data_IF_540518003304
#
_entry.id   IF_540518003304
#
_cell.length_a   1.000
_cell.length_b   1.000
_cell.length_c   1.000
_cell.angle_alpha   90.00
_cell.angle_beta   90.00
_cell.angle_gamma   90.00
#
_symmetry.space_group_name_H-M   'P 1'
#
loop_
_entity.id
_entity.type
_entity.pdbx_description
1 polymer ?
#
# COMPACT_ATOMS: atom_id res chain seq x y z
N UNK A 1 -61.41 40.97 15.95
CA UNK A 1 -63.10 41.23 16.58
C UNK A 1 -63.59 39.84 16.45
N UNK A 2 -63.89 38.76 17.40
CA UNK A 2 -64.14 37.92 17.41
C UNK A 2 -64.70 36.38 16.23
N UNK A 3 -63.99 35.56 16.49
CA UNK A 3 -64.42 34.06 16.35
C UNK A 3 -66.21 33.98 16.84
N UNK A 4 -66.74 33.14 16.14
CA UNK A 4 -67.04 31.72 16.29
C UNK A 4 -68.68 31.15 15.63
N UNK A 5 -68.22 29.34 15.74
CA UNK A 5 -69.39 28.86 15.89
C UNK A 5 -69.92 28.66 13.85
N UNK A 6 -69.69 27.72 13.63
CA UNK A 6 -69.85 25.72 13.31
C UNK A 6 -71.04 25.16 13.42
N UNK A 7 -71.65 24.61 11.94
CA UNK A 7 -72.93 23.97 12.35
C UNK A 7 -72.31 22.62 10.99
N UNK A 8 -72.39 21.40 11.45
CA UNK A 8 -72.62 20.61 10.44
C UNK A 8 -71.42 19.91 9.04
N UNK A 9 -70.69 19.45 9.70
CA UNK A 9 -70.98 17.50 9.59
C UNK A 9 -71.96 16.73 9.46
N UNK A 10 -71.55 16.23 7.84
CA UNK A 10 -71.76 14.69 7.35
C UNK A 10 -73.22 14.99 6.45
N UNK A 11 -73.29 15.01 5.20
CA UNK A 11 -73.89 14.94 4.28
C UNK A 11 -73.24 14.21 2.96
N UNK A 12 -73.33 13.25 1.92
CA UNK A 12 -73.08 12.56 0.56
C UNK A 12 -71.46 12.61 0.99
N UNK A 13 -71.11 11.29 0.61
CA UNK A 13 -71.23 10.02 -0.49
C UNK A 13 -70.16 9.99 -1.30
N UNK A 14 -69.19 9.72 -1.10
CA UNK A 14 -68.66 9.03 -2.21
C UNK A 14 -69.07 8.71 -3.87
N UNK A 15 -68.68 9.07 -4.73
CA UNK A 15 -68.79 8.50 -5.88
C UNK A 15 -67.76 9.00 -7.26
N UNK A 16 -66.35 8.82 -7.08
CA UNK A 16 -65.55 9.12 -8.44
C UNK A 16 -64.29 8.08 -8.16
N UNK A 17 -63.80 7.33 -7.29
CA UNK A 17 -62.53 6.85 -7.30
C UNK A 17 -62.27 6.21 -8.95
N UNK A 18 -61.82 6.70 -9.46
CA UNK A 18 -61.65 6.45 -11.26
C UNK A 18 -60.68 5.04 -10.57
N UNK A 19 -61.07 4.33 -10.76
CA UNK A 19 -59.95 2.54 -10.82
C UNK A 19 -59.87 2.58 -11.68
N UNK A 20 -58.15 3.25 -12.34
CA UNK A 20 -57.09 2.76 -13.11
C UNK A 20 -56.71 1.40 -12.92
N UNK A 21 -57.45 0.21 -13.50
CA UNK A 21 -56.89 -0.84 -13.68
C UNK A 21 -56.01 -0.75 -14.89
N UNK A 22 -54.69 -1.10 -14.24
CA UNK A 22 -53.35 -0.65 -15.08
C UNK A 22 -53.60 -2.70 -15.24
N UNK A 23 -54.01 -2.81 -16.46
CA UNK A 23 -53.55 -4.23 -17.04
C UNK A 23 -52.35 -4.59 -17.06
N UNK A 24 -52.16 -5.37 -16.42
CA UNK A 24 -50.72 -6.07 -16.05
C UNK A 24 -50.92 -6.65 -17.48
N UNK A 25 -49.76 -5.95 -18.36
CA UNK A 25 -49.71 -7.14 -19.49
C UNK A 25 -48.97 -8.93 -19.10
N UNK A 26 -49.63 -9.71 -19.15
CA UNK A 26 -49.75 -10.60 -19.62
C UNK A 26 -48.23 -11.30 -19.04
N UNK A 27 -48.26 -11.81 -18.17
CA UNK A 27 -47.25 -12.66 -17.34
C UNK A 27 -46.93 -14.39 -18.37
N UNK A 28 -47.17 -14.52 -19.16
CA UNK A 28 -46.79 -15.79 -20.10
C UNK A 28 -46.00 -15.38 -21.31
N UNK A 29 -44.60 -14.54 -21.01
CA UNK A 29 -43.38 -15.00 -21.81
C UNK A 29 -42.51 -15.64 -20.78
N UNK A 30 -42.57 -16.76 -20.86
CA UNK A 30 -41.07 -17.33 -20.26
C UNK A 30 -39.59 -16.81 -21.09
N UNK A 31 -39.25 -15.84 -20.65
CA UNK A 31 -37.88 -15.32 -20.98
C UNK A 31 -36.66 -16.42 -20.71
N UNK A 32 -36.72 -17.38 -21.76
CA UNK A 32 -35.45 -17.90 -21.68
C UNK A 32 -34.12 -17.43 -21.14
N UNK A 33 -33.86 -17.30 -20.00
CA UNK A 33 -32.74 -16.15 -19.21
C UNK A 33 -30.98 -17.65 -19.83
N UNK A 34 -31.04 -17.27 -20.69
CA UNK A 34 -29.30 -18.34 -21.28
C UNK A 34 -28.82 -17.65 -19.53
N UNK A 35 -28.23 -18.68 -19.02
CA UNK A 35 -27.47 -18.68 -17.71
C UNK A 35 -26.31 -19.43 -18.31
N UNK A 36 -25.29 -18.13 -18.79
CA UNK A 36 -23.85 -18.13 -18.71
C UNK A 36 -23.50 -18.92 -17.75
N UNK A 37 -22.73 -19.67 -17.37
CA UNK A 37 -22.35 -20.14 -16.44
C UNK A 37 -21.01 -20.25 -16.96
N UNK A 38 -20.31 -18.68 -16.77
CA UNK A 38 -19.13 -17.87 -16.20
C UNK A 38 -18.27 -18.73 -14.98
N UNK A 39 -17.33 -19.76 -15.56
CA UNK A 39 -16.24 -20.14 -14.90
C UNK A 39 -15.54 -19.36 -14.46
N UNK A 40 -15.21 -18.11 -13.58
CA UNK A 40 -14.20 -17.39 -13.33
C UNK A 40 -13.12 -18.19 -12.93
N UNK A 41 -12.26 -18.62 -13.14
CA UNK A 41 -10.80 -19.28 -12.78
C UNK A 41 -10.07 -18.06 -12.27
N UNK A 42 -9.63 -17.93 -11.06
CA UNK A 42 -8.93 -16.62 -10.08
C UNK A 42 -7.89 -16.85 -11.01
N UNK A 43 -6.72 -16.21 -11.02
CA UNK A 43 -5.57 -15.92 -11.34
C UNK A 43 -4.55 -16.56 -11.10
N UNK A 44 -4.34 -16.69 -9.45
CA UNK A 44 -3.71 -17.24 -8.46
C UNK A 44 -4.01 -18.95 -9.13
N UNK A 45 -5.04 -19.57 -9.43
CA UNK A 45 -5.03 -20.81 -9.79
C UNK A 45 -4.61 -21.61 -11.21
N UNK A 46 -4.01 -20.37 -11.47
CA UNK A 46 -3.44 -20.48 -13.09
C UNK A 46 -1.85 -21.30 -12.39
N UNK A 47 -1.26 -22.04 -13.00
CA UNK A 47 0.15 -22.70 -12.96
C UNK A 47 0.83 -21.71 -13.28
N UNK A 48 0.62 -21.26 -14.36
CA UNK A 48 1.42 -20.73 -15.77
C UNK A 48 1.44 -19.06 -15.39
N UNK A 49 0.70 -18.20 -14.43
CA UNK A 49 0.48 -17.34 -13.99
C UNK A 49 1.42 -17.07 -12.76
N UNK A 50 1.00 -18.39 -12.13
CA UNK A 50 2.32 -18.27 -11.19
C UNK A 50 3.79 -18.62 -11.40
N UNK A 51 3.65 -19.17 -12.36
CA UNK A 51 5.19 -19.29 -12.51
C UNK A 51 5.87 -18.12 -13.04
N UNK A 52 5.00 -17.66 -13.83
CA UNK A 52 5.76 -15.96 -14.55
C UNK A 52 5.79 -14.60 -13.24
N UNK A 53 4.71 -14.69 -12.16
CA UNK A 53 4.88 -14.02 -11.29
C UNK A 53 6.10 -14.32 -10.20
N UNK A 54 5.97 -15.57 -9.87
CA UNK A 54 6.61 -15.69 -8.38
C UNK A 54 8.13 -16.03 -9.22
N UNK A 55 8.29 -16.63 -9.95
CA UNK A 55 9.81 -16.99 -10.42
C UNK A 55 10.79 -16.22 -11.22
N UNK A 56 9.83 -15.90 -11.90
CA UNK A 56 10.70 -14.82 -13.53
C UNK A 56 10.27 -13.52 -13.04
N UNK A 57 9.10 -13.14 -12.35
CA UNK A 57 8.99 -11.34 -11.80
C UNK A 57 9.89 -11.51 -10.17
N UNK A 58 9.62 -12.33 -9.71
CA UNK A 58 10.36 -12.27 -8.52
C UNK A 58 9.54 -12.02 -7.35
N UNK A 59 8.27 -11.96 -7.76
CA UNK A 59 7.16 -10.99 -6.89
C UNK A 59 7.00 -12.49 -5.41
N UNK A 60 6.70 -11.42 -4.48
CA UNK A 60 6.81 -12.10 -3.50
C UNK A 60 4.79 -12.83 -3.23
N UNK A 61 4.36 -14.00 -2.13
CA UNK A 61 3.15 -14.33 -1.93
C UNK A 61 2.27 -13.22 -1.87
N UNK A 62 2.70 -11.97 -1.02
CA UNK A 62 2.17 -11.86 -0.36
C UNK A 62 1.48 -10.60 -1.78
N UNK A 63 2.25 -9.99 -2.26
CA UNK A 63 2.04 -9.23 -3.71
C UNK A 63 1.53 -9.59 -4.98
N UNK A 64 1.54 -11.47 -4.77
CA UNK A 64 0.39 -12.10 -5.61
C UNK A 64 -0.88 -11.96 -5.00
N UNK A 65 -0.66 -12.05 -3.98
CA UNK A 65 -2.27 -12.16 -3.43
C UNK A 65 -2.95 -11.22 -3.26
N UNK A 66 -2.22 -9.98 -3.13
CA UNK A 66 -2.51 -8.11 -3.33
C UNK A 66 -3.27 -7.88 -4.74
N UNK A 67 -2.02 -8.37 -6.00
CA UNK A 67 -2.56 -7.87 -7.39
C UNK A 67 -3.74 -9.21 -7.56
N UNK A 68 -4.03 -10.42 -7.50
CA UNK A 68 -5.20 -11.23 -7.40
C UNK A 68 -6.41 -11.31 -7.03
N UNK A 69 -6.12 -9.89 -5.62
CA UNK A 69 -6.97 -9.94 -4.42
C UNK A 69 -8.08 -11.30 -3.82
N UNK A 70 -6.38 -11.70 -3.51
CA UNK A 70 -6.79 -13.05 -2.80
C UNK A 70 -5.81 -12.92 -1.16
N UNK A 71 -6.58 -14.32 -0.79
CA UNK A 71 -5.74 -14.34 0.36
C UNK A 71 -4.38 -14.99 0.46
N UNK A 72 -3.22 -14.74 1.26
CA UNK A 72 -1.97 -14.85 0.84
C UNK A 72 -2.12 -16.36 1.29
N UNK A 73 -2.84 -17.40 2.16
CA UNK A 73 -2.89 -18.52 2.05
C UNK A 73 -3.21 -19.48 0.69
N UNK A 74 -4.29 -18.76 -0.16
CA UNK A 74 -4.62 -19.83 -1.15
C UNK A 74 -3.83 -19.75 -2.27
N UNK A 75 -2.81 -18.63 -1.78
CA UNK A 75 -1.87 -18.22 -3.30
C UNK A 75 -0.31 -19.32 -2.81
N UNK A 76 -0.44 -19.27 -1.05
CA UNK A 76 0.86 -20.49 -1.47
C UNK A 76 0.06 -21.59 -1.39
N UNK A 77 -0.99 -22.01 -1.11
CA UNK A 77 -1.72 -23.42 -0.94
C UNK A 77 -1.79 -23.51 -2.83
N UNK A 78 -1.95 -22.90 -3.71
CA UNK A 78 -1.91 -23.29 -5.38
C UNK A 78 -0.38 -23.06 -5.52
N UNK A 79 0.41 -22.71 -4.90
CA UNK A 79 1.89 -22.54 -5.09
C UNK A 79 2.44 -24.04 -4.78
N UNK A 80 1.66 -24.74 -3.34
CA UNK A 80 2.34 -26.40 -2.81
C UNK A 80 1.65 -27.44 -3.76
N UNK A 81 -0.17 -26.94 -4.35
CA UNK A 81 -0.71 -27.54 -4.95
C UNK A 81 -0.06 -27.91 -6.73
N UNK A 82 0.91 -26.70 -7.48
CA UNK A 82 1.40 -27.06 -8.60
C UNK A 82 2.96 -27.50 -8.37
N UNK A 83 3.36 -27.78 -7.32
CA UNK A 83 4.46 -28.18 -7.06
C UNK A 83 5.51 -27.18 -7.07
N UNK A 84 5.74 -25.85 -6.97
CA UNK A 84 6.21 -25.06 -7.04
C UNK A 84 6.77 -24.56 -5.95
N UNK A 85 8.32 -24.71 -5.71
CA UNK A 85 9.16 -24.24 -4.76
C UNK A 85 8.51 -23.21 -4.09
N UNK A 86 8.67 -23.40 -2.55
CA UNK A 86 8.36 -21.65 -2.08
C UNK A 86 9.95 -21.68 -1.21
N UNK A 87 10.36 -20.34 -1.64
CA UNK A 87 11.49 -19.51 -0.94
C UNK A 87 11.32 -19.50 0.63
N UNK A 88 12.67 -20.28 0.89
CA UNK A 88 12.93 -20.43 2.29
C UNK A 88 12.92 -19.39 2.90
N UNK A 89 12.48 -19.11 4.09
CA UNK A 89 12.47 -18.22 4.79
C UNK A 89 13.79 -17.35 4.76
N UNK A 90 14.36 -15.85 4.49
CA UNK A 90 15.45 -15.55 4.81
C UNK A 90 16.56 -15.80 6.32
N UNK A 91 17.10 -15.97 6.37
CA UNK A 91 18.10 -15.91 7.36
C UNK A 91 18.02 -14.50 8.41
N UNK A 92 17.56 -14.78 9.27
CA UNK A 92 17.32 -13.77 10.49
C UNK A 92 18.35 -13.01 10.51
N UNK A 93 18.10 -11.49 10.49
CA UNK A 93 19.58 -10.45 10.27
C UNK A 93 19.71 -10.28 8.92
N UNK A 94 19.59 -10.49 7.71
CA UNK A 94 19.71 -9.77 6.45
C UNK A 94 19.25 -8.90 5.77
N UNK A 95 17.79 -8.44 6.61
CA UNK A 95 17.20 -7.47 6.08
C UNK A 95 17.21 -6.97 7.85
N UNK A 96 17.48 -5.45 7.99
CA UNK A 96 17.41 -4.47 8.62
C UNK A 96 16.49 -4.38 9.69
N UNK A 97 16.05 -4.88 10.70
CA UNK A 97 14.51 -4.65 10.90
C UNK A 97 14.03 -3.20 11.25
N UNK A 98 14.72 -1.96 11.00
CA UNK A 98 14.97 -0.80 10.87
C UNK A 98 15.20 -0.15 9.53
N UNK A 99 14.67 0.67 8.99
CA UNK A 99 15.38 1.33 7.81
C UNK A 99 16.22 2.33 7.91
N UNK A 100 17.02 2.29 7.70
CA UNK A 100 18.33 3.31 7.64
C UNK A 100 17.81 4.95 7.33
N UNK A 101 18.30 5.96 7.66
CA UNK A 101 18.21 7.09 7.02
C UNK A 101 18.51 7.28 5.73
N UNK A 102 18.12 7.46 4.92
CA UNK A 102 18.28 7.94 3.37
C UNK A 102 18.21 6.89 2.23
N UNK A 103 16.96 6.24 2.94
CA UNK A 103 15.84 5.12 2.41
C UNK A 103 14.83 4.70 2.81
N UNK A 104 14.00 3.61 1.78
CA UNK A 104 13.21 3.61 2.01
C UNK A 104 12.31 2.15 1.56
N UNK A 105 11.14 1.52 2.33
CA UNK A 105 11.38 0.42 1.85
C UNK A 105 10.22 0.37 0.73
N UNK A 106 10.22 -0.43 -0.79
CA UNK A 106 9.14 -0.22 -1.78
C UNK A 106 9.36 -1.88 -2.65
N UNK A 107 8.52 -2.68 -2.46
CA UNK A 107 8.55 -3.85 -2.95
C UNK A 107 9.20 -5.29 -1.99
N UNK A 108 9.41 -4.74 -1.14
CA UNK A 108 10.28 -5.34 -0.11
C UNK A 108 11.96 -5.08 -0.19
N UNK A 109 12.57 -4.33 -0.94
CA UNK A 109 13.92 -3.91 -1.66
C UNK A 109 13.95 -2.56 -0.63
N UNK A 110 14.95 -2.21 -0.12
CA UNK A 110 15.88 -1.20 0.24
C UNK A 110 16.40 -0.33 -1.00
N UNK A 111 15.50 1.14 -1.40
CA UNK A 111 15.18 1.68 -2.49
C UNK A 111 15.53 3.08 -1.84
N UNK A 112 16.67 4.10 -2.76
CA UNK A 112 16.66 5.39 -1.81
C UNK A 112 15.85 6.49 -2.23
N UNK A 113 15.48 7.13 -0.76
CA UNK A 113 14.90 7.99 -0.55
C UNK A 113 15.37 9.57 -0.92
N UNK A 114 15.13 10.31 -2.05
CA UNK A 114 15.99 11.07 -2.33
C UNK A 114 16.24 12.38 -1.63
N UNK A 115 15.07 12.98 -1.01
CA UNK A 115 15.00 13.47 -0.13
C UNK A 115 15.91 13.74 1.09
N UNK A 116 15.58 12.42 2.02
CA UNK A 116 17.04 12.19 2.65
C UNK A 116 18.38 12.12 2.26
N UNK A 117 18.78 11.28 1.11
CA UNK A 117 19.94 11.30 0.65
C UNK A 117 20.74 12.46 0.34
N UNK A 118 19.92 13.58 -0.33
CA UNK A 118 20.28 14.78 0.03
C UNK A 118 20.94 15.57 1.29
N UNK A 119 20.16 15.47 1.71
CA UNK A 119 20.14 15.76 3.53
C UNK A 119 21.53 14.93 4.50
N UNK A 120 21.51 13.56 3.72
CA UNK A 120 23.17 13.12 3.97
C UNK A 120 24.40 13.40 3.07
N UNK A 121 23.86 13.81 1.93
CA UNK A 121 25.26 14.55 0.95
C UNK A 121 25.15 16.28 1.88
N UNK A 122 24.48 17.06 2.33
CA UNK A 122 24.54 18.06 2.92
C UNK A 122 25.20 17.92 3.99
N UNK A 123 25.55 17.16 4.96
CA UNK A 123 25.98 16.91 6.51
C UNK A 123 27.17 16.45 6.53
N UNK A 124 27.45 15.57 5.08
CA UNK A 124 28.52 14.95 4.51
C UNK A 124 29.83 16.52 4.47
N UNK A 125 28.78 17.10 3.59
CA UNK A 125 29.69 18.41 2.60
C UNK A 125 29.84 19.29 4.08
N UNK A 126 29.47 19.41 4.98
CA UNK A 126 29.58 20.00 6.02
C UNK A 126 30.65 20.13 7.05
N UNK A 127 30.26 17.88 7.27
CA UNK A 127 31.79 17.99 8.07
C UNK A 127 32.72 18.17 7.63
N UNK A 128 32.98 18.16 6.28
CA UNK A 128 34.26 17.68 5.56
C UNK A 128 34.72 19.67 5.62
N UNK A 129 33.93 20.42 5.90
CA UNK A 129 34.37 21.60 5.58
C UNK A 129 34.36 22.14 7.06
N UNK A 130 34.51 21.25 8.35
CA UNK A 130 34.50 20.91 9.47
C UNK A 130 33.95 21.53 10.79
N UNK A 131 32.35 21.75 10.25
CA UNK A 131 31.99 21.94 11.10
C UNK A 131 31.67 20.30 12.40
N UNK A 132 30.77 20.95 13.61
CA UNK A 132 30.79 19.90 14.63
C UNK A 132 29.64 19.43 14.30
N UNK A 133 29.54 18.12 14.80
CA UNK A 133 28.23 17.65 14.86
C UNK A 133 26.62 18.20 15.11
N UNK A 134 27.33 18.72 16.01
CA UNK A 134 26.39 19.63 17.02
C UNK A 134 25.57 20.69 15.72
N UNK A 135 26.73 22.22 15.59
CA UNK A 135 26.35 22.77 14.48
C UNK A 135 25.38 21.95 13.13
N UNK A 136 25.69 20.70 13.07
CA UNK A 136 25.06 20.24 11.41
C UNK A 136 23.64 20.57 12.07
N UNK A 137 23.37 19.69 13.53
CA UNK A 137 22.01 19.51 14.32
C UNK A 137 21.21 21.13 14.33
N UNK A 138 22.04 21.58 14.81
CA UNK A 138 21.06 23.24 14.79
C UNK A 138 20.82 23.74 13.42
N UNK A 139 22.15 23.36 12.40
CA UNK A 139 21.58 24.28 11.07
C UNK A 139 20.40 23.30 10.08
N UNK A 140 20.17 21.34 10.16
CA UNK A 140 18.99 21.23 10.42
C UNK A 140 18.04 21.66 10.74
N UNK A 141 17.84 21.56 11.53
CA UNK A 141 16.60 21.89 12.86
C UNK A 141 16.72 23.03 12.63
N UNK A 142 17.18 24.22 12.12
CA UNK A 142 16.52 25.54 11.71
C UNK A 142 16.21 25.92 10.84
N UNK A 143 17.04 24.73 9.47
CA UNK A 143 16.01 24.87 7.97
C UNK A 143 15.11 23.87 8.08
N UNK A 144 14.36 23.34 9.47
CA UNK A 144 12.92 22.50 9.39
C UNK A 144 13.22 21.49 8.98
N UNK A 145 14.46 20.60 8.63
CA UNK A 145 14.27 19.36 8.18
C UNK A 145 14.23 18.43 9.30
N UNK A 146 13.21 17.55 8.69
CA UNK A 146 12.31 16.44 9.41
C UNK A 146 13.58 15.21 9.92
N UNK A 147 13.40 14.46 11.19
CA UNK A 147 13.52 13.35 11.05
C UNK A 147 13.00 12.38 10.64
N UNK A 148 13.85 10.99 10.07
CA UNK A 148 13.07 10.01 9.83
C UNK A 148 11.74 9.73 10.25
N UNK A 149 11.38 9.57 11.69
CA UNK A 149 9.76 9.69 11.91
C UNK A 149 9.32 10.80 12.59
N UNK A 150 9.48 12.16 12.40
CA UNK A 150 9.15 13.46 12.14
C UNK A 150 9.27 13.71 14.30
N UNK A 151 10.37 13.00 14.69
CA UNK A 151 10.31 13.42 16.05
C UNK A 151 10.88 14.48 16.72
N UNK A 152 11.61 14.60 17.71
CA UNK A 152 12.72 15.40 18.24
C UNK A 152 13.78 15.87 17.45
N UNK A 153 14.39 17.20 17.29
CA UNK A 153 15.36 17.18 16.68
C UNK A 153 16.48 16.71 16.90
N UNK A 154 17.39 16.91 15.46
CA UNK A 154 18.51 16.07 15.11
C UNK A 154 19.47 16.12 16.38
N UNK A 155 19.83 14.84 16.86
CA UNK A 155 20.81 14.28 18.25
C UNK A 155 22.11 14.50 17.20
N UNK A 156 23.09 14.74 17.57
CA UNK A 156 24.53 14.46 17.03
C UNK A 156 24.65 13.16 16.92
N UNK A 157 24.71 11.87 17.78
CA UNK A 157 25.17 10.51 17.76
C UNK A 157 24.48 9.98 16.14
N UNK A 158 22.71 10.69 15.99
CA UNK A 158 22.42 10.71 15.13
C UNK A 158 22.73 10.69 13.11
N UNK A 159 23.65 11.87 13.46
CA UNK A 159 24.35 12.28 12.12
C UNK A 159 26.05 11.48 12.84
N UNK A 160 26.43 11.04 13.39
CA UNK A 160 27.32 10.35 13.20
C UNK A 160 27.42 9.03 12.53
N UNK A 161 26.78 8.76 13.14
CA UNK A 161 25.94 6.83 12.74
C UNK A 161 25.55 6.96 11.50
N UNK A 162 25.29 8.11 10.69
CA UNK A 162 24.77 8.46 9.61
C UNK A 162 26.24 8.58 8.48
N UNK A 163 27.03 9.42 8.99
CA UNK A 163 28.39 9.54 8.40
C UNK A 163 29.05 8.26 8.44
N UNK A 164 29.11 7.89 9.45
CA UNK A 164 29.94 6.29 9.85
C UNK A 164 29.42 5.40 8.44
N UNK A 165 28.26 4.98 8.76
CA UNK A 165 27.63 3.93 7.75
C UNK A 165 27.74 4.54 6.37
N UNK A 166 27.70 5.46 6.03
CA UNK A 166 27.80 6.60 4.17
C UNK A 166 29.79 6.13 4.34
N UNK A 167 30.81 5.87 4.89
CA UNK A 167 31.83 5.65 4.89
C UNK A 167 32.51 4.55 4.65
N UNK A 168 31.45 3.66 5.26
CA UNK A 168 31.81 2.17 5.38
C UNK A 168 31.06 1.50 3.64
N UNK A 169 29.93 2.24 3.59
CA UNK A 169 29.53 1.77 2.20
C UNK A 169 29.97 1.83 1.26
N UNK A 170 30.74 3.25 1.26
CA UNK A 170 31.34 3.29 0.12
C UNK A 170 32.58 2.95 -0.47
N UNK A 171 33.21 2.01 0.54
CA UNK A 171 34.81 1.32 0.86
C UNK A 171 34.04 -0.30 -0.19
N UNK A 172 32.72 -1.16 -0.19
CA UNK A 172 32.52 -1.80 -0.68
C UNK A 172 32.55 -1.83 -2.02
N UNK A 173 32.08 -0.53 -2.78
CA UNK A 173 32.01 -0.12 -4.25
C UNK A 173 33.11 0.17 -4.80
N UNK A 174 33.92 0.35 -3.71
CA UNK A 174 35.64 0.25 -4.92
C UNK A 174 36.23 -0.83 -4.81
N UNK A 175 35.96 -1.86 -5.83
CA UNK A 175 36.35 -3.22 -6.11
C UNK A 175 38.20 -3.31 -5.76
N UNK A 176 38.40 -3.97 -4.56
CA UNK A 176 40.16 -4.22 -4.77
C UNK A 176 41.23 -4.28 -5.58
N UNK A 177 41.53 -3.18 -6.03
CA UNK A 177 42.41 -3.11 -7.05
C UNK A 177 43.41 -4.27 -6.73
N UNK A 178 43.36 -5.34 -7.46
CA UNK A 178 44.35 -6.16 -7.53
C UNK A 178 45.89 -5.97 -7.31
N UNK A 179 47.05 -6.24 -6.94
CA UNK A 179 47.93 -5.96 -6.72
C UNK A 179 48.72 -6.99 -7.55
#
# INVERSE_FOLDING_TARGET
MFWLISTIFWLMADQSRVERTVSSPDQTKSHLREKIDYIHTPPWRSKTFLEEKYLKEGRSIAQIAAQTLSSRAAVRDALIEFSIPLRKQGKPGKRPAQVPYGYRRADGLLVPHLGEQRVIQSARKMSNDGLSYRQICDFLTSVGVPTKNQGKGWQPEMIRRILTREATAGIDDVAPQSW
#
